data_IF_560644539161
#
_entry.id   IF_560644539161
#
_cell.length_a   1.000
_cell.length_b   1.000
_cell.length_c   1.000
_cell.angle_alpha   90.00
_cell.angle_beta   90.00
_cell.angle_gamma   90.00
#
_symmetry.space_group_name_H-M   'P 1'
#
loop_
_entity.id
_entity.type
_entity.pdbx_description
1 polymer ?
#
# COMPACT_ATOMS: atom_id res chain seq x y z
N UNK A 1 20.28 -10.39 -10.17
CA UNK A 1 21.06 -12.37 -9.65
C UNK A 1 19.88 -13.21 -10.30
N UNK A 2 18.86 -12.98 -10.94
CA UNK A 2 18.14 -13.90 -11.33
C UNK A 2 17.01 -14.21 -10.63
N UNK A 3 16.88 -13.65 -9.48
CA UNK A 3 15.85 -14.08 -8.46
C UNK A 3 14.82 -13.36 -8.27
N UNK A 4 13.72 -14.07 -8.52
CA UNK A 4 11.92 -13.17 -8.64
C UNK A 4 11.97 -12.88 -6.48
N UNK A 5 11.61 -12.00 -5.90
CA UNK A 5 11.39 -11.80 -4.95
C UNK A 5 9.63 -10.97 -4.89
N UNK A 6 8.96 -11.41 -3.76
CA UNK A 6 7.33 -11.17 -3.99
C UNK A 6 7.06 -11.20 -2.22
N UNK A 7 6.79 -9.55 -2.44
CA UNK A 7 5.73 -9.38 -0.80
C UNK A 7 4.55 -9.38 -1.03
N UNK A 8 3.77 -9.98 0.13
CA UNK A 8 2.47 -10.62 0.15
C UNK A 8 1.56 -10.42 1.37
N UNK A 9 0.36 -9.57 0.72
CA UNK A 9 -0.43 -10.04 2.51
C UNK A 9 -0.68 -11.44 2.31
N UNK A 10 -0.75 -11.60 4.16
CA UNK A 10 -1.07 -12.81 4.89
C UNK A 10 -1.88 -12.00 5.84
N UNK A 11 -3.13 -13.38 5.90
CA UNK A 11 -4.13 -13.07 7.29
C UNK A 11 -4.02 -14.27 8.20
N UNK A 12 -4.62 -14.11 9.08
CA UNK A 12 -4.28 -14.96 10.26
C UNK A 12 -6.08 -15.35 10.35
N UNK A 13 -6.49 -16.81 10.32
CA UNK A 13 -8.01 -16.98 10.76
C UNK A 13 -7.78 -16.60 12.16
N UNK A 14 -9.12 -16.24 13.08
CA UNK A 14 -10.50 -16.85 12.00
C UNK A 14 -10.73 -15.21 11.28
N UNK A 15 -11.09 -15.57 10.01
CA UNK A 15 -12.05 -14.08 9.22
C UNK A 15 -13.27 -13.29 9.80
N UNK A 16 -12.78 -12.97 11.36
CA UNK A 16 -13.48 -12.25 12.16
C UNK A 16 -13.17 -10.73 11.97
N UNK A 17 -14.10 -9.36 12.24
CA UNK A 17 -13.13 -8.16 12.43
C UNK A 17 -12.02 -8.03 13.08
N UNK A 18 -11.69 -9.30 13.59
CA UNK A 18 -10.32 -9.58 15.06
C UNK A 18 -9.26 -9.82 13.75
N UNK A 19 -9.32 -10.25 12.56
CA UNK A 19 -8.38 -10.93 12.08
C UNK A 19 -6.84 -9.99 12.01
N UNK A 20 -5.86 -10.52 12.55
CA UNK A 20 -4.59 -10.06 12.48
C UNK A 20 -3.76 -10.05 10.97
N UNK A 21 -3.30 -9.15 10.28
CA UNK A 21 -3.00 -9.32 8.38
C UNK A 21 -1.59 -8.78 8.65
N UNK A 22 -0.64 -9.45 8.09
CA UNK A 22 0.33 -9.51 8.02
C UNK A 22 0.97 -9.12 6.64
N UNK A 23 2.80 -8.85 6.11
CA UNK A 23 3.38 -8.83 5.18
C UNK A 23 4.20 -9.95 5.27
N UNK A 24 4.07 -10.73 4.02
CA UNK A 24 4.88 -12.42 3.75
C UNK A 24 6.12 -11.60 3.07
N UNK A 25 6.97 -12.88 2.64
CA UNK A 25 7.85 -12.92 1.90
C UNK A 25 8.37 -14.30 0.89
N UNK A 26 8.47 -14.02 -0.15
CA UNK A 26 8.66 -15.62 -0.56
C UNK A 26 9.91 -15.32 -1.66
N UNK A 27 10.46 -16.00 -2.33
CA UNK A 27 11.65 -15.80 -3.38
C UNK A 27 11.02 -16.82 -4.00
N UNK A 28 11.66 -16.59 -5.87
CA UNK A 28 11.84 -18.04 -6.26
C UNK A 28 12.98 -18.11 -7.55
N UNK A 29 13.65 -18.89 -8.18
CA UNK A 29 14.57 -18.61 -8.72
C UNK A 29 13.49 -18.60 -10.56
N UNK A 30 12.61 -19.57 -10.59
CA UNK A 30 11.77 -19.31 -11.90
C UNK A 30 10.65 -18.90 -12.16
N UNK A 31 9.96 -18.24 -10.79
CA UNK A 31 9.08 -17.22 -11.31
C UNK A 31 7.78 -18.22 -10.54
N UNK A 32 7.79 -19.60 -10.53
CA UNK A 32 6.65 -20.85 -10.60
C UNK A 32 6.53 -20.86 -9.23
N UNK A 33 8.21 -21.66 -8.87
CA UNK A 33 8.06 -22.19 -7.57
C UNK A 33 8.71 -21.53 -6.42
N UNK A 34 7.61 -20.84 -5.71
CA UNK A 34 7.90 -20.33 -4.24
C UNK A 34 8.37 -20.87 -3.22
N UNK A 35 9.97 -20.37 -2.77
CA UNK A 35 10.04 -20.95 -1.12
C UNK A 35 9.90 -19.37 -0.52
N UNK A 36 8.98 -19.79 0.37
CA UNK A 36 8.10 -19.09 1.37
C UNK A 36 8.51 -19.16 2.46
N UNK A 37 8.99 -18.06 3.07
CA UNK A 37 9.48 -17.62 4.81
C UNK A 37 8.20 -17.68 5.81
N UNK A 38 8.97 -18.79 7.08
CA UNK A 38 7.77 -18.92 7.39
C UNK A 38 7.21 -18.14 8.69
N UNK A 39 7.99 -16.91 9.02
CA UNK A 39 7.76 -15.37 9.82
C UNK A 39 7.58 -14.31 8.56
N UNK A 40 6.30 -13.79 9.22
CA UNK A 40 6.28 -12.15 8.81
C UNK A 40 7.49 -11.37 8.59
N UNK A 41 7.55 -10.64 7.40
CA UNK A 41 8.71 -9.87 7.52
C UNK A 41 8.32 -8.43 7.73
N UNK A 42 7.12 -8.27 7.80
CA UNK A 42 7.03 -7.35 8.90
C UNK A 42 5.31 -7.45 9.04
N UNK A 43 5.05 -6.78 10.57
CA UNK A 43 3.93 -7.36 11.54
C UNK A 43 3.45 -5.69 11.63
N UNK A 44 2.11 -5.24 12.58
CA UNK A 44 1.76 -4.20 12.80
C UNK A 44 1.96 -4.05 14.03
N UNK A 45 2.71 -2.55 14.53
CA UNK A 45 3.64 -2.43 15.78
C UNK A 45 3.45 -0.82 16.09
N UNK A 46 2.53 -0.14 15.20
CA UNK A 46 2.71 1.26 15.10
C UNK A 46 1.39 1.78 15.43
N UNK A 47 1.21 2.41 16.42
CA UNK A 47 -0.69 2.64 16.97
C UNK A 47 -1.67 2.70 15.65
N UNK A 48 -1.47 3.75 14.50
CA UNK A 48 -1.93 4.04 13.63
C UNK A 48 -2.31 2.36 12.81
N UNK A 49 -1.52 0.90 12.74
CA UNK A 49 -1.44 0.09 11.76
C UNK A 49 -3.08 -0.87 12.60
N UNK A 50 -3.43 -0.59 13.92
CA UNK A 50 -3.89 -0.85 14.67
C UNK A 50 -4.15 -2.68 14.93
N UNK A 51 -4.45 -3.60 13.81
CA UNK A 51 -4.42 -5.37 13.93
C UNK A 51 -3.88 -5.23 12.32
N UNK A 52 -3.71 -4.50 11.48
CA UNK A 52 -3.75 -5.11 10.37
C UNK A 52 -3.02 -4.15 9.31
N UNK A 53 -1.76 -5.00 8.96
CA UNK A 53 -1.13 -3.92 7.61
C UNK A 53 -0.82 -5.52 6.17
N UNK A 54 -1.68 -4.27 5.11
CA UNK A 54 -1.34 -5.50 3.97
C UNK A 54 -0.92 -3.96 2.52
N UNK A 55 -1.51 -5.19 1.33
CA UNK A 55 -1.40 -4.14 0.10
C UNK A 55 0.10 -3.80 0.09
N UNK A 56 1.25 -4.17 0.21
CA UNK A 56 2.46 -4.18 0.18
C UNK A 56 2.86 -3.68 -1.11
N UNK A 57 3.24 -2.64 -1.86
CA UNK A 57 3.74 -2.30 -3.31
C UNK A 57 5.77 -2.08 -2.62
N UNK A 58 6.34 -2.58 -3.41
CA UNK A 58 8.01 -2.41 -3.15
C UNK A 58 8.75 -2.76 -4.81
N UNK A 59 9.90 -1.41 -4.36
CA UNK A 59 10.55 -1.27 -5.14
C UNK A 59 11.80 -1.26 -5.12
N UNK A 60 12.91 -1.65 -6.21
CA UNK A 60 14.86 -1.30 -5.34
C UNK A 60 14.94 -0.16 -6.11
N UNK A 61 15.88 1.07 -5.01
CA UNK A 61 16.05 2.20 -5.52
C UNK A 61 17.75 1.70 -6.08
N UNK A 62 18.22 1.69 -7.14
CA UNK A 62 19.51 1.24 -7.35
C UNK A 62 20.14 2.43 -7.01
N UNK A 63 20.13 3.53 -6.67
CA UNK A 63 20.91 4.75 -6.37
C UNK A 63 21.17 4.19 -4.88
N UNK A 64 20.30 4.30 -3.60
CA UNK A 64 20.00 4.15 -2.62
C UNK A 64 20.62 2.98 -2.28
N UNK A 65 20.67 1.82 -3.06
CA UNK A 65 21.04 0.30 -2.99
C UNK A 65 19.91 -0.07 -1.48
N UNK A 66 18.58 0.56 -1.35
CA UNK A 66 17.49 -0.42 -0.80
C UNK A 66 16.42 -0.81 -1.70
N UNK A 67 15.50 -1.50 -0.92
CA UNK A 67 14.24 -1.83 -1.00
C UNK A 67 13.35 -0.57 0.04
N UNK A 68 12.44 -0.18 -0.91
CA UNK A 68 11.45 0.83 -0.51
C UNK A 68 9.58 0.28 -0.48
N UNK A 69 9.03 0.31 0.50
CA UNK A 69 7.87 -0.43 0.43
C UNK A 69 6.63 0.55 0.74
N UNK A 70 5.79 0.69 0.36
CA UNK A 70 4.27 1.68 1.26
C UNK A 70 3.33 0.33 1.26
N UNK A 71 2.85 0.42 1.84
CA UNK A 71 2.14 -0.66 2.26
C UNK A 71 1.01 0.19 3.77
N UNK A 72 -0.50 -0.65 3.24
CA UNK A 72 -1.53 0.14 3.89
C UNK A 72 -2.02 -0.28 5.49
N UNK A 73 -2.49 0.12 6.34
CA UNK A 73 -2.74 0.07 7.39
C UNK A 73 -3.59 0.21 7.96
N UNK A 74 -4.23 -0.36 9.07
CA UNK A 74 -5.76 0.14 9.91
C UNK A 74 -6.20 -1.17 10.84
N UNK A 75 -7.65 -0.93 11.03
CA UNK A 75 -8.00 -1.68 12.18
C UNK A 75 -8.73 -3.09 11.66
N UNK A 76 -8.97 -3.05 10.13
CA UNK A 76 -9.98 -4.29 9.90
C UNK A 76 -9.62 -4.66 8.16
N UNK A 77 -10.47 -5.30 7.28
CA UNK A 77 -10.31 -5.51 6.30
C UNK A 77 -9.92 -4.51 5.01
N UNK A 78 -10.51 -3.45 5.38
CA UNK A 78 -10.34 -1.88 4.37
C UNK A 78 -9.24 -1.18 5.42
N UNK A 79 -8.12 -0.98 5.13
CA UNK A 79 -6.70 -0.29 5.65
C UNK A 79 -7.30 1.41 5.47
N UNK A 80 -7.16 1.88 6.60
CA UNK A 80 -6.96 3.40 6.97
C UNK A 80 -6.46 4.35 6.64
N UNK A 81 -5.04 4.20 5.66
CA UNK A 81 -3.92 5.06 5.34
C UNK A 81 -2.77 3.74 4.82
N UNK A 82 -1.94 4.90 4.01
CA UNK A 82 -0.96 4.79 3.97
C UNK A 82 0.73 5.02 4.76
N UNK A 83 1.43 3.56 5.32
CA UNK A 83 2.67 3.78 5.62
C UNK A 83 4.10 3.47 4.56
N UNK A 84 4.95 3.85 5.12
CA UNK A 84 6.32 3.65 4.49
C UNK A 84 7.52 3.02 5.12
N UNK A 85 8.35 2.00 4.72
CA UNK A 85 9.33 0.90 5.20
C UNK A 85 10.48 0.76 4.46
N UNK A 86 11.45 0.84 4.77
CA UNK A 86 12.77 0.49 3.54
C UNK A 86 13.24 -0.22 4.48
N UNK A 87 14.32 -1.74 3.26
CA UNK A 87 14.68 -2.78 3.80
C UNK A 87 16.19 -2.73 3.06
N UNK A 88 17.25 -3.41 3.79
CA UNK A 88 18.61 -3.43 2.77
C UNK A 88 18.75 -4.57 1.72
N UNK A 89 18.03 -5.29 2.56
CA UNK A 89 17.73 -7.06 1.71
C UNK A 89 15.98 -7.68 1.46
N UNK A 90 15.70 -6.80 1.75
CA UNK A 90 13.87 -6.96 1.24
C UNK A 90 13.08 -8.19 2.53
N UNK A 91 13.96 -8.39 3.86
CA UNK A 91 13.08 -9.05 4.79
C UNK A 91 13.70 -8.16 6.13
N UNK A 92 14.40 -7.73 6.56
CA UNK A 92 14.90 -6.66 7.73
C UNK A 92 14.30 -5.52 7.22
N UNK A 93 12.92 -5.19 7.67
CA UNK A 93 12.30 -4.07 6.98
C UNK A 93 12.36 -2.52 8.54
N UNK A 94 12.84 -1.80 8.58
CA UNK A 94 12.40 -0.43 9.12
C UNK A 94 11.33 0.47 8.80
N UNK A 95 10.58 0.40 9.65
CA UNK A 95 9.22 1.71 9.27
C UNK A 95 9.37 3.11 9.97
N UNK A 96 9.62 3.81 8.66
CA UNK A 96 9.67 5.25 9.15
C UNK A 96 9.08 6.03 10.37
N UNK A 97 9.19 6.06 11.08
CA UNK A 97 8.78 6.97 12.30
C UNK A 97 7.23 8.16 12.31
N UNK A 98 7.37 8.54 11.03
CA UNK A 98 6.78 9.56 10.62
C UNK A 98 5.40 9.22 9.73
N UNK A 99 5.15 7.91 9.77
CA UNK A 99 3.76 6.64 9.83
C UNK A 99 2.68 7.63 10.52
N UNK A 100 1.53 7.25 9.83
CA UNK A 100 1.23 7.23 8.25
C UNK A 100 1.86 8.43 7.31
N UNK A 101 2.29 7.98 6.15
CA UNK A 101 2.73 8.75 5.10
C UNK A 101 1.97 9.44 4.34
N UNK A 102 0.34 8.71 4.49
CA UNK A 102 -0.73 9.43 3.51
C UNK A 102 -1.77 8.92 3.95
N UNK A 103 -2.65 10.00 4.59
CA UNK A 103 -4.26 9.30 4.92
C UNK A 103 -5.11 10.11 4.29
N UNK A 104 -6.73 9.87 4.08
CA UNK A 104 -7.65 10.60 3.90
C UNK A 104 -7.38 11.97 4.14
N UNK A 105 -8.32 12.74 3.08
CA UNK A 105 -8.08 14.29 3.65
C UNK A 105 -9.99 14.34 3.65
N UNK A 106 -10.51 14.63 5.22
CA UNK A 106 -11.92 14.74 5.45
C UNK A 106 -12.83 15.97 4.55
N UNK A 107 -11.72 16.93 3.94
CA UNK A 107 -12.57 17.78 3.16
C UNK A 107 -12.62 17.66 1.76
N UNK A 108 -11.79 16.53 0.81
CA UNK A 108 -12.12 15.79 -0.35
C UNK A 108 -13.04 14.77 -0.31
N UNK A 109 -14.51 15.11 -0.69
CA UNK A 109 -15.66 13.83 -0.79
C UNK A 109 -15.06 12.80 -1.26
N UNK A 110 -14.39 12.63 -2.22
CA UNK A 110 -14.20 11.40 -2.82
C UNK A 110 -13.56 10.30 -1.95
N UNK A 111 -12.60 10.69 -1.22
CA UNK A 111 -11.63 9.58 0.08
C UNK A 111 -11.91 10.38 1.26
N UNK A 112 -12.68 10.84 1.57
CA UNK A 112 -13.30 11.67 2.94
C UNK A 112 -12.86 10.38 4.04
N UNK A 113 -13.04 9.18 3.91
CA UNK A 113 -13.16 8.19 4.62
C UNK A 113 -11.67 7.46 4.87
N UNK A 114 -11.66 7.08 3.78
CA UNK A 114 -10.10 6.01 3.68
C UNK A 114 -9.07 6.07 3.00
N UNK A 115 -7.98 5.91 2.37
CA UNK A 115 -7.35 5.83 1.72
C UNK A 115 -6.45 4.49 1.65
N UNK A 116 -6.09 3.43 1.16
CA UNK A 116 -5.16 2.71 0.88
C UNK A 116 -4.75 2.25 -0.38
N UNK A 117 -3.81 1.11 -0.47
CA UNK A 117 -3.34 -0.09 -1.59
C UNK A 117 -2.75 0.63 -2.58
N UNK A 118 -1.62 1.39 -2.88
CA UNK A 118 -1.06 1.97 -3.62
C UNK A 118 -0.12 1.43 -4.69
N UNK A 119 -0.25 1.80 -5.54
CA UNK A 119 1.16 1.48 -6.90
C UNK A 119 1.89 2.80 -6.83
N UNK A 120 3.09 2.20 -6.85
CA UNK A 120 4.38 3.94 -6.35
C UNK A 120 4.81 3.54 -7.74
N UNK A 121 5.44 4.01 -8.45
CA UNK A 121 6.44 4.51 -9.67
C UNK A 121 7.73 5.44 -9.15
N UNK A 122 8.23 5.82 -9.36
CA UNK A 122 10.08 7.07 -9.52
C UNK A 122 9.50 6.75 -11.23
N UNK A 123 9.92 8.18 -11.12
CA UNK A 123 9.69 8.76 -12.95
C UNK A 123 10.16 9.99 -12.83
N UNK A 124 11.25 10.63 -13.72
CA UNK A 124 11.50 12.06 -13.67
C UNK A 124 11.68 12.82 -12.69
N UNK A 125 12.54 11.98 -11.66
CA UNK A 125 12.85 12.57 -10.22
C UNK A 125 11.45 12.74 -9.16
N UNK A 126 10.07 12.57 -9.38
CA UNK A 126 9.10 12.15 -8.41
C UNK A 126 8.62 10.80 -8.72
N UNK A 127 8.15 10.90 -7.58
CA UNK A 127 7.51 9.74 -6.90
C UNK A 127 6.03 9.57 -7.06
N UNK A 128 5.18 8.79 -8.04
CA UNK A 128 4.15 8.90 -8.66
C UNK A 128 3.23 7.93 -7.53
N UNK A 129 2.22 8.26 -6.69
CA UNK A 129 1.32 7.19 -6.12
C UNK A 129 0.09 7.32 -6.48
N UNK A 130 -0.50 6.47 -7.47
CA UNK A 130 -1.84 5.68 -7.82
C UNK A 130 -2.21 4.77 -6.54
N UNK A 131 -3.39 5.62 -5.87
CA UNK A 131 -4.37 4.89 -4.76
C UNK A 131 -5.90 5.16 -4.95
N UNK A 132 -6.37 4.01 -3.70
CA UNK A 132 -7.18 3.85 -3.57
C UNK A 132 -8.12 4.86 -2.40
N UNK A 133 -8.81 6.15 -2.95
CA UNK A 133 -9.65 6.75 -1.99
C UNK A 133 -11.42 6.50 -1.63
N UNK A 134 -11.42 6.18 -0.31
CA UNK A 134 -13.01 5.61 -0.27
C UNK A 134 -13.89 6.52 0.67
N UNK A 135 -15.17 6.96 -0.31
CA UNK A 135 -15.91 7.83 0.85
C UNK A 135 -16.82 6.92 1.09
N UNK A 136 -17.29 5.50 0.99
CA UNK A 136 -17.79 5.10 1.64
C UNK A 136 -17.10 3.82 1.65
N UNK A 137 -17.16 2.54 2.39
CA UNK A 137 -16.83 1.11 1.92
C UNK A 137 -16.99 0.60 1.00
N UNK A 138 -18.08 0.70 0.07
CA UNK A 138 -18.73 0.32 -1.15
C UNK A 138 -18.22 1.62 -2.19
N UNK A 139 -17.76 2.25 -1.95
CA UNK A 139 -17.90 3.33 -2.93
C UNK A 139 -16.33 3.41 -2.68
N UNK A 140 -15.29 3.44 -3.55
CA UNK A 140 -14.12 3.58 -4.17
C UNK A 140 -13.47 4.35 -5.75
N UNK A 141 -12.74 5.06 -5.42
CA UNK A 141 -12.24 5.61 -6.52
C UNK A 141 -10.72 5.59 -6.68
N UNK A 142 -10.03 5.57 -8.24
CA UNK A 142 -8.28 5.59 -7.99
C UNK A 142 -8.17 7.02 -8.18
N UNK A 143 -7.13 7.46 -7.19
CA UNK A 143 -6.73 9.08 -7.14
C UNK A 143 -4.98 8.59 -7.48
N UNK A 144 -4.23 10.23 -7.65
CA UNK A 144 -3.69 10.57 -8.33
C UNK A 144 -2.15 11.32 -7.16
N UNK A 145 -1.67 11.08 -6.57
CA UNK A 145 -0.39 11.58 -5.76
C UNK A 145 0.88 12.01 -6.02
N UNK A 146 2.03 12.61 -5.60
CA UNK A 146 3.27 12.95 -6.65
C UNK A 146 4.37 13.16 -4.83
N UNK A 147 5.28 12.97 -5.00
CA UNK A 147 5.81 13.23 -3.72
C UNK A 147 7.79 13.51 -4.43
N UNK A 148 8.37 14.21 -3.72
CA UNK A 148 9.88 13.82 -3.99
C UNK A 148 10.68 13.15 -3.30
N UNK A 149 10.41 12.99 -2.45
CA UNK A 149 11.02 11.63 -1.71
C UNK A 149 10.48 10.28 -1.58
N UNK A 150 9.08 10.41 -2.40
CA UNK A 150 8.32 9.57 -1.68
C UNK A 150 7.86 8.76 -0.21
N UNK A 151 8.22 10.02 0.99
CA UNK A 151 7.92 9.91 1.97
C UNK A 151 7.20 10.76 2.56
N UNK A 152 7.41 12.00 2.14
CA UNK A 152 6.76 13.42 2.73
C UNK A 152 6.09 14.17 1.85
N UNK A 153 5.50 15.28 1.90
CA UNK A 153 5.36 16.38 1.12
C UNK A 153 4.40 15.47 -0.37
N UNK A 154 3.62 14.69 0.11
CA UNK A 154 2.48 14.13 -0.90
C UNK A 154 1.74 15.18 -1.65
N UNK A 155 1.62 15.65 -2.77
CA UNK A 155 0.98 16.76 -3.57
C UNK A 155 -0.37 15.63 -4.16
N UNK A 156 -1.51 15.69 -3.87
CA UNK A 156 -2.36 15.22 -4.53
C UNK A 156 -3.28 16.03 -6.18
N UNK A 157 -3.29 15.48 -7.40
CA UNK A 157 -3.35 16.22 -8.16
C UNK A 157 -4.96 16.43 -8.35
N UNK A 158 -4.76 17.66 -8.74
CA UNK A 158 -6.16 18.62 -8.39
C UNK A 158 -7.11 18.34 -8.85
N UNK A 159 -7.31 16.88 -10.28
CA UNK A 159 -8.23 16.68 -10.70
C UNK A 159 -8.82 15.35 -10.31
N UNK A 160 -8.30 14.91 -8.96
CA UNK A 160 -8.42 13.76 -8.80
C UNK A 160 -10.23 13.53 -8.14
N UNK A 161 -11.05 12.36 -8.92
CA UNK A 161 -10.15 10.94 -8.96
C UNK A 161 -10.00 10.71 -10.30
N UNK A 162 -8.69 9.84 -10.44
CA UNK A 162 -8.20 10.10 -12.12
C UNK A 162 -9.04 9.03 -12.76
N UNK A 163 -9.81 8.01 -11.72
CA UNK A 163 -10.75 6.75 -12.00
C UNK A 163 -12.14 6.57 -11.04
N UNK A 164 -12.81 7.08 -11.45
CA UNK A 164 -14.14 6.96 -10.61
C UNK A 164 -15.20 5.75 -11.32
N UNK A 165 -15.73 5.51 -10.38
CA UNK A 165 -17.54 4.57 -11.01
C UNK A 165 -17.88 5.52 -12.13
N UNK A 166 -18.38 4.75 -12.94
CA UNK A 166 -19.37 5.17 -13.96
C UNK A 166 -20.31 4.23 -13.91
N UNK A 167 -21.55 5.52 -13.55
CA UNK A 167 -22.70 4.72 -14.09
C UNK A 167 -23.44 3.73 -15.02
N UNK A 168 -23.90 3.17 -14.96
CA UNK A 168 -24.41 1.45 -15.49
C UNK A 168 -23.60 0.95 -16.61
N UNK A 169 -22.31 1.47 -15.69
CA UNK A 169 -20.95 0.37 -16.90
C UNK A 169 -20.75 -0.82 -15.67
N UNK A 170 -19.90 -1.58 -16.08
CA UNK A 170 -18.96 -2.50 -15.12
C UNK A 170 -18.49 -1.97 -14.17
N UNK A 171 -18.02 -1.15 -13.72
CA UNK A 171 -17.21 -0.28 -12.66
C UNK A 171 -18.49 0.54 -11.72
N UNK A 172 -19.64 0.78 -11.88
CA UNK A 172 -20.59 1.25 -11.42
C UNK A 172 -20.54 1.61 -9.94
N UNK A 173 -20.36 0.77 -9.04
CA UNK A 173 -20.09 0.72 -7.85
C UNK A 173 -18.95 1.35 -6.84
N UNK A 174 -17.79 0.68 -7.75
CA UNK A 174 -16.15 0.94 -7.47
C UNK A 174 -15.12 0.60 -8.42
N UNK A 175 -13.98 1.42 -7.37
CA UNK A 175 -12.99 0.71 -8.84
C UNK A 175 -11.61 0.53 -7.52
N UNK A 176 -10.89 -0.40 -8.10
CA UNK A 176 -9.90 -1.16 -7.17
C UNK A 176 -8.78 -0.83 -7.75
N UNK A 177 -7.03 -0.83 -7.10
CA UNK A 177 -6.12 -1.63 -7.13
C UNK A 177 -5.63 -1.35 -8.51
N UNK A 178 -5.20 0.33 -8.48
CA UNK A 178 -4.13 0.85 -9.52
C UNK A 178 -3.14 -0.23 -10.10
#
# INVERSE_FOLDING_TARGET
NGIYKMWYSGQMAPYTNEGKSYIGYAQSVDGINWERFDAPVLVPDQDWELKAIMCPHVIYDETEKIYKMWYSGGGNHEPDAIGYAWSKDGMNWKKYEGNPIFSSDVNIDWERNKTAACHVLKWDGWYYMFYIGFIHVDRAAIGLARSKDGITGWERYSQNPIIAPDKGKFDEKAVYKP
#
